data_IF_934656044178
#
_entry.id   IF_934656044178
#
_cell.length_a   1.000
_cell.length_b   1.000
_cell.length_c   1.000
_cell.angle_alpha   90.00
_cell.angle_beta   90.00
_cell.angle_gamma   90.00
#
_symmetry.space_group_name_H-M   'P 1'
#
loop_
_entity.id
_entity.type
_entity.pdbx_description
1 polymer ?
#
# COMPACT_ATOMS: atom_id res chain seq x y z
N UNK A 1 -16.90 24.21 4.55
CA UNK A 1 -16.84 23.28 3.03
C UNK A 1 -18.13 23.30 2.51
N UNK A 2 -18.28 24.07 2.00
CA UNK A 2 -19.84 23.43 0.68
C UNK A 2 -19.68 22.32 0.19
N UNK A 3 -20.78 22.32 -0.32
CA UNK A 3 -21.47 20.59 -0.94
C UNK A 3 -20.53 20.93 -2.32
N UNK A 4 -20.23 21.53 -2.90
CA UNK A 4 -19.80 21.82 -3.90
C UNK A 4 -18.14 21.80 -4.39
N UNK A 5 -18.09 22.64 -3.26
CA UNK A 5 -16.54 22.92 -3.10
C UNK A 5 -15.90 21.45 -2.13
N UNK A 6 -16.33 20.41 -1.89
CA UNK A 6 -16.11 19.05 -1.58
C UNK A 6 -15.78 18.31 -2.49
N UNK A 7 -16.46 18.04 -4.17
CA UNK A 7 -16.37 17.55 -4.87
C UNK A 7 -14.66 17.99 -6.19
N UNK A 8 -14.22 18.99 -5.53
CA UNK A 8 -13.43 19.52 -6.76
C UNK A 8 -12.38 20.28 -5.63
N UNK A 9 -11.69 19.43 -4.70
CA UNK A 9 -11.01 20.19 -3.79
C UNK A 9 -9.12 19.55 -4.65
N UNK A 10 -8.39 20.86 -4.86
CA UNK A 10 -7.57 20.91 -5.62
C UNK A 10 -6.33 20.94 -4.79
N UNK A 11 -5.33 20.46 -5.14
CA UNK A 11 -4.04 20.63 -4.43
C UNK A 11 -4.31 20.14 -2.84
N UNK A 12 -4.42 18.84 -2.27
CA UNK A 12 -4.83 18.20 -1.69
C UNK A 12 -3.71 17.10 -1.49
N UNK A 13 -3.14 17.32 -0.04
CA UNK A 13 -1.80 17.22 0.52
C UNK A 13 -1.78 16.21 1.79
N UNK A 14 -1.72 15.20 2.19
CA UNK A 14 -1.64 14.15 3.15
C UNK A 14 -0.49 13.62 3.79
N UNK A 15 -0.06 13.43 4.53
CA UNK A 15 0.82 12.73 5.14
C UNK A 15 1.70 13.11 6.90
N UNK A 16 1.99 12.09 7.22
CA UNK A 16 2.47 12.14 8.64
C UNK A 16 3.98 12.65 8.74
N UNK A 17 4.24 13.34 9.58
CA UNK A 17 5.71 13.63 9.86
C UNK A 17 6.76 12.41 10.25
N UNK A 18 7.83 12.35 9.50
CA UNK A 18 8.87 11.46 10.06
C UNK A 18 8.45 10.21 8.77
N UNK A 19 7.40 10.07 8.26
CA UNK A 19 6.87 9.56 7.37
C UNK A 19 6.73 9.34 6.03
N UNK A 20 5.82 10.59 5.29
CA UNK A 20 6.28 11.09 3.92
C UNK A 20 4.68 11.51 3.85
N UNK A 21 4.59 11.92 2.65
CA UNK A 21 3.28 12.77 2.70
C UNK A 21 2.86 12.54 0.48
N UNK A 22 2.02 12.34 0.68
CA UNK A 22 1.06 12.17 -0.70
C UNK A 22 0.24 13.40 -1.48
N UNK A 23 0.88 13.93 -2.89
CA UNK A 23 0.25 14.87 -3.33
C UNK A 23 -0.49 14.75 -4.41
N UNK A 24 -1.75 15.05 -4.01
CA UNK A 24 -2.79 15.19 -5.04
C UNK A 24 -2.84 16.33 -6.48
N UNK A 25 -2.15 16.15 -7.31
CA UNK A 25 -2.48 16.96 -8.31
C UNK A 25 -3.68 17.50 -8.71
N UNK A 26 -4.62 16.78 -9.07
CA UNK A 26 -5.89 16.62 -9.71
C UNK A 26 -6.62 16.97 -8.63
N UNK A 27 -7.96 17.08 -9.29
CA UNK A 27 -9.01 17.57 -8.00
C UNK A 27 -9.26 16.19 -7.49
N UNK A 28 -10.33 16.22 -5.88
CA UNK A 28 -10.49 14.54 -5.39
C UNK A 28 -11.92 14.79 -5.38
N UNK A 29 -13.00 14.35 -5.20
CA UNK A 29 -14.14 13.65 -4.57
C UNK A 29 -14.58 13.43 -3.20
N UNK A 30 -14.77 14.27 -2.36
CA UNK A 30 -14.54 13.91 -0.95
C UNK A 30 -15.94 13.71 -0.22
N UNK A 31 -17.35 13.50 -1.72
CA UNK A 31 -18.69 13.71 -1.66
C UNK A 31 -18.86 12.73 -0.84
N UNK A 32 -18.62 10.93 -0.49
CA UNK A 32 -19.13 9.80 -0.01
C UNK A 32 -17.90 10.03 0.99
N UNK A 33 -17.16 10.14 1.23
CA UNK A 33 -15.85 10.27 2.14
C UNK A 33 -15.39 10.62 3.41
N UNK A 34 -15.55 10.35 4.81
CA UNK A 34 -15.26 10.86 5.96
C UNK A 34 -14.39 11.34 5.86
N UNK A 35 -14.08 12.59 6.13
CA UNK A 35 -12.09 13.04 6.32
C UNK A 35 -11.82 12.93 7.65
N UNK A 36 -12.04 12.10 8.84
CA UNK A 36 -11.73 12.11 9.69
C UNK A 36 -11.59 10.15 9.45
N UNK A 37 -11.92 9.65 8.83
CA UNK A 37 -11.48 8.37 8.72
C UNK A 37 -10.57 7.88 7.10
N UNK A 38 -10.60 9.48 6.87
CA UNK A 38 -9.51 9.31 5.68
C UNK A 38 -8.01 8.69 6.33
N UNK A 39 -8.01 9.49 7.32
CA UNK A 39 -6.71 9.41 7.81
C UNK A 39 -6.83 8.24 8.71
N UNK A 40 -5.92 7.09 8.91
CA UNK A 40 -5.96 5.72 9.54
C UNK A 40 -6.62 4.35 8.71
N UNK A 41 -7.66 5.34 8.16
CA UNK A 41 -8.71 4.14 7.60
C UNK A 41 -8.23 3.94 6.07
N UNK A 42 -8.89 5.07 5.41
CA UNK A 42 -8.86 4.95 3.80
C UNK A 42 -6.99 4.85 3.28
N UNK A 43 -6.49 5.94 4.17
CA UNK A 43 -4.75 6.27 3.77
C UNK A 43 -4.32 5.69 4.93
N UNK A 44 -3.12 4.71 5.16
CA UNK A 44 -2.48 4.10 5.59
C UNK A 44 -0.56 4.72 5.51
N UNK A 45 -0.63 5.13 6.13
CA UNK A 45 1.02 5.67 6.01
C UNK A 45 1.89 4.95 7.04
N UNK A 46 3.06 4.19 6.39
CA UNK A 46 3.73 3.72 7.69
C UNK A 46 4.88 4.03 7.40
N UNK A 47 6.27 3.75 7.83
CA UNK A 47 7.30 4.30 7.63
C UNK A 47 8.20 3.40 6.51
N UNK A 48 8.25 4.19 5.64
CA UNK A 48 8.42 3.42 4.03
C UNK A 48 7.19 2.78 3.36
N UNK A 49 6.24 3.36 3.19
CA UNK A 49 5.11 2.12 3.29
C UNK A 49 3.95 3.19 3.17
N UNK A 50 3.37 3.61 1.65
CA UNK A 50 2.24 3.99 2.10
C UNK A 50 1.13 3.33 1.28
N UNK A 51 -0.53 2.91 1.60
CA UNK A 51 -1.30 2.06 1.45
C UNK A 51 -2.52 3.35 1.00
N UNK A 52 -3.01 2.91 -0.14
CA UNK A 52 -4.66 3.56 -0.48
C UNK A 52 -5.35 2.54 -0.43
N UNK A 53 -7.21 2.80 0.23
CA UNK A 53 -7.38 1.71 0.07
C UNK A 53 -7.43 0.60 0.05
N UNK A 54 -6.76 0.32 1.51
CA UNK A 54 -6.84 -1.45 2.56
C UNK A 54 -7.71 -2.04 1.71
N UNK A 55 -7.32 -3.17 2.35
CA UNK A 55 -8.45 -4.90 1.54
C UNK A 55 -9.09 -4.65 2.67
N UNK A 56 -9.65 -3.86 3.92
CA UNK A 56 -10.65 -3.61 4.80
C UNK A 56 -11.88 -2.69 4.05
N UNK A 57 -11.31 -1.71 3.49
CA UNK A 57 -12.28 -1.14 2.50
C UNK A 57 -13.49 -1.75 1.55
N UNK A 58 -12.97 -3.25 1.42
CA UNK A 58 -14.40 -3.35 0.72
C UNK A 58 -13.48 -2.73 -1.14
N UNK A 59 -14.28 -3.10 -2.13
CA UNK A 59 -14.14 -2.58 -3.84
C UNK A 59 -13.17 -1.54 -3.75
N UNK A 60 -12.34 -1.56 -4.34
CA UNK A 60 -11.57 -0.52 -4.70
C UNK A 60 -12.72 0.41 -5.86
N UNK A 61 -12.52 1.96 -5.84
CA UNK A 61 -13.74 2.56 -6.93
C UNK A 61 -12.67 2.56 -8.27
N UNK A 62 -13.41 2.88 -9.74
CA UNK A 62 -13.28 2.90 -10.86
C UNK A 62 -11.63 3.79 -11.03
N UNK A 63 -10.74 3.79 -12.04
CA UNK A 63 -10.07 4.89 -12.21
C UNK A 63 -10.31 6.41 -12.19
N UNK A 64 -9.92 7.11 -11.53
CA UNK A 64 -10.68 8.49 -12.01
C UNK A 64 -11.51 9.04 -10.67
N UNK A 65 -12.18 8.46 -9.79
CA UNK A 65 -12.93 8.23 -8.82
C UNK A 65 -12.28 8.21 -7.62
N UNK A 66 -12.98 8.81 -6.83
CA UNK A 66 -12.18 9.54 -5.54
C UNK A 66 -10.88 10.15 -5.03
N UNK A 67 -9.81 9.24 -4.53
CA UNK A 67 -8.64 9.17 -4.32
C UNK A 67 -8.18 8.11 -5.45
N UNK A 68 -8.63 7.17 -5.83
CA UNK A 68 -8.40 6.51 -7.33
C UNK A 68 -8.15 8.09 -8.53
N UNK A 69 -7.03 8.37 -8.40
CA UNK A 69 -6.07 9.54 -9.26
C UNK A 69 -5.02 9.84 -8.99
N UNK A 70 -4.14 10.16 -10.26
CA UNK A 70 -2.95 10.34 -10.28
C UNK A 70 -1.79 11.27 -9.17
N UNK A 71 -1.34 11.15 -7.88
CA UNK A 71 -0.58 11.70 -7.01
C UNK A 71 0.92 11.49 -7.08
N UNK A 72 1.56 12.43 -6.66
CA UNK A 72 3.03 12.31 -6.40
C UNK A 72 3.17 11.98 -4.68
N UNK A 73 3.97 10.94 -4.72
CA UNK A 73 4.56 10.05 -3.21
C UNK A 73 5.64 10.69 -2.99
N UNK A 74 5.82 11.15 -1.63
CA UNK A 74 7.17 10.75 -1.48
C UNK A 74 7.75 10.40 -0.14
N UNK A 75 8.28 9.63 0.51
CA UNK A 75 8.59 8.57 1.58
C UNK A 75 9.34 9.36 1.97
N UNK A 76 9.38 9.66 3.31
CA UNK A 76 10.72 9.50 4.06
C UNK A 76 11.85 8.25 4.62
N UNK A 77 12.75 8.28 4.98
CA UNK A 77 13.96 7.43 5.29
C UNK A 77 13.67 6.00 4.52
N UNK A 78 13.76 5.83 3.30
CA UNK A 78 13.82 4.96 2.38
C UNK A 78 15.00 4.57 1.55
N UNK A 79 16.10 3.92 2.82
CA UNK A 79 17.26 3.48 2.55
C UNK A 79 17.18 2.46 2.06
N UNK A 80 17.84 1.81 1.13
CA UNK A 80 18.13 -0.43 1.34
C UNK A 80 18.76 -0.92 2.50
N UNK A 81 18.21 -1.40 3.18
CA UNK A 81 18.78 -2.28 3.99
C UNK A 81 19.12 -3.63 3.98
N UNK A 82 20.00 -3.75 5.04
CA UNK A 82 20.82 -5.10 5.01
C UNK A 82 19.45 -6.70 4.56
N UNK A 83 19.59 -7.00 3.61
CA UNK A 83 18.52 -8.53 3.03
C UNK A 83 18.87 -9.25 4.50
N UNK A 84 18.31 -9.79 5.70
CA UNK A 84 18.59 -10.44 6.25
C UNK A 84 18.02 -11.83 5.60
N UNK A 85 19.22 -12.70 5.67
CA UNK A 85 18.89 -13.84 5.03
C UNK A 85 18.10 -14.84 6.21
N UNK A 86 16.67 -14.84 5.25
CA UNK A 86 16.05 -15.74 6.08
C UNK A 86 16.40 -17.10 6.15
N UNK A 87 16.88 -17.59 7.31
CA UNK A 87 17.31 -18.73 7.47
C UNK A 87 16.18 -19.91 6.70
N UNK A 88 16.26 -20.34 5.74
CA UNK A 88 15.50 -21.37 4.91
C UNK A 88 15.90 -22.86 5.84
N UNK A 89 15.28 -23.15 7.32
CA UNK A 89 15.86 -24.63 7.63
C UNK A 89 15.52 -25.31 6.86
N UNK A 90 16.17 -25.65 5.38
CA UNK A 90 16.07 -26.60 4.97
C UNK A 90 15.91 -27.93 5.47
N UNK A 91 14.85 -28.39 6.14
CA UNK A 91 14.21 -29.65 6.54
C UNK A 91 14.93 -30.41 5.40
N UNK A 92 16.45 -31.51 5.90
CA UNK A 92 17.20 -32.02 5.06
C UNK A 92 15.79 -33.66 4.94
N UNK A 93 15.55 -33.42 3.73
CA UNK A 93 14.52 -34.36 3.42
C UNK A 93 15.49 -36.03 3.26
N UNK A 94 15.48 -36.53 4.09
CA UNK A 94 15.63 -38.09 3.79
C UNK A 94 15.95 -38.55 2.67
N UNK A 95 16.90 -38.95 2.15
CA UNK A 95 17.41 -39.39 0.46
C UNK A 95 16.64 -40.80 0.62
N UNK A 96 15.51 -40.89 -0.09
CA UNK A 96 15.18 -42.15 -0.73
C UNK A 96 16.13 -42.60 -1.74
N UNK A 97 16.74 -43.85 -1.03
CA UNK A 97 17.68 -44.72 -2.07
C UNK A 97 16.76 -45.55 -2.64
N UNK A 98 16.41 -44.91 -4.08
CA UNK A 98 15.87 -46.08 -4.63
C UNK A 98 16.61 -47.53 -5.08
N UNK A 99 16.90 -48.42 -4.89
CA UNK A 99 17.76 -49.52 -4.98
C UNK A 99 16.85 -50.08 -6.23
N UNK A 100 17.39 -49.95 -7.55
CA UNK A 100 17.19 -50.98 -8.72
C UNK A 100 17.30 -52.16 -8.55
N UNK A 101 16.73 -52.80 -8.17
CA UNK A 101 16.89 -54.38 -8.44
C UNK A 101 17.09 -54.73 -10.49
N UNK A 102 18.64 -55.08 -10.53
CA UNK A 102 18.20 -55.80 -11.96
C UNK A 102 18.04 -57.09 -11.92
N UNK A 103 16.64 -57.95 -12.53
CA UNK A 103 16.72 -58.89 -12.83
C UNK A 103 17.79 -59.63 -13.62
N UNK A 104 18.61 -60.87 -13.44
CA UNK A 104 19.22 -61.73 -14.10
C UNK A 104 18.68 -62.61 -14.71
#
# INVERSE_FOLDING_TARGET
MDKDQRKRVTDLTIGWENVGVIRFKHPVDFTGIDLESLLGGLVILESRSATVYPDSFGLKPPPGEGLNVPASISLESSWPRKRQKEKVCRRKRPGVKLRAILSA
#
